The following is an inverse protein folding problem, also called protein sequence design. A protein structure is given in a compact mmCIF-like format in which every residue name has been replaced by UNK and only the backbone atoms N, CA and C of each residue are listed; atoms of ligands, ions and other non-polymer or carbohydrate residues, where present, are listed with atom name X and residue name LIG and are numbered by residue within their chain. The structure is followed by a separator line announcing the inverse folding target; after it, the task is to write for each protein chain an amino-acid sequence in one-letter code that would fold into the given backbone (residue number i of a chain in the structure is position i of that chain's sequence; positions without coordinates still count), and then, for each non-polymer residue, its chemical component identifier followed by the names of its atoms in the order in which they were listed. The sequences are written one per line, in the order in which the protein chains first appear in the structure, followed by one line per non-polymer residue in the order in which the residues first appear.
data_IF_060560475386
#
_entry.id   IF_060560475386
#
_cell.length_a   1.000
_cell.length_b   1.000
_cell.length_c   1.000
_cell.angle_alpha   90.00
_cell.angle_beta   90.00
_cell.angle_gamma   90.00
#
_symmetry.space_group_name_H-M   'P 1'
#
loop_
_entity.id
_entity.type
_entity.pdbx_description
1 polymer ?
#
# COMPACT_ATOMS: atom_id res chain seq x y z
N UNK A 1 5.17 -2.72 -6.58
CA UNK A 1 3.80 -3.53 -6.90
C UNK A 1 3.39 -2.30 -8.57
N UNK A 2 3.24 -3.42 -9.45
CA UNK A 2 2.44 -2.96 -10.99
C UNK A 2 1.53 -3.47 -11.61
N UNK A 3 0.36 -2.86 -11.11
CA UNK A 3 -0.77 -3.23 -12.01
C UNK A 3 -1.74 -2.44 -12.66
N UNK A 4 -2.52 -2.67 -13.46
CA UNK A 4 -3.63 -2.40 -14.31
C UNK A 4 -5.21 -2.11 -13.52
N UNK A 5 -6.23 -1.20 -13.32
CA UNK A 5 -7.25 -1.53 -12.91
C UNK A 5 -8.81 -1.44 -13.94
N UNK A 6 -9.10 -2.15 -14.35
CA UNK A 6 -10.40 -1.83 -15.14
C UNK A 6 -11.57 -0.97 -15.11
N UNK A 7 -11.54 -0.47 -13.68
CA UNK A 7 -12.27 0.97 -13.20
C UNK A 7 -12.08 1.70 -13.98
N UNK A 8 -11.09 2.33 -14.95
CA UNK A 8 -10.31 3.59 -15.64
C UNK A 8 -11.33 3.93 -16.61
N UNK A 9 -12.26 2.43 -16.96
CA UNK A 9 -13.35 2.56 -18.10
C UNK A 9 -14.59 4.12 -17.22
N UNK A 10 -14.84 4.03 -16.31
CA UNK A 10 -15.23 4.25 -15.79
C UNK A 10 -14.60 6.48 -15.72
N UNK A 11 -13.94 6.75 -16.29
CA UNK A 11 -13.23 8.06 -16.44
C UNK A 11 -12.91 8.82 -14.78
N UNK A 12 -12.06 7.65 -14.15
CA UNK A 12 -11.57 8.16 -12.77
C UNK A 12 -10.38 8.40 -12.82
N UNK A 13 -9.53 8.44 -14.26
CA UNK A 13 -8.34 8.83 -14.46
C UNK A 13 -8.13 9.56 -15.10
N UNK A 14 -7.18 10.41 -15.75
CA UNK A 14 -6.63 11.53 -16.40
C UNK A 14 -5.71 10.65 -17.47
N UNK A 15 -5.76 9.58 -17.27
CA UNK A 15 -4.54 8.89 -17.87
C UNK A 15 -5.21 7.19 -18.42
N UNK A 16 -4.30 6.87 -19.37
CA UNK A 16 -4.93 5.46 -19.39
C UNK A 16 -4.09 4.37 -18.98
N UNK A 17 -4.52 2.97 -19.06
CA UNK A 17 -3.46 2.00 -18.84
C UNK A 17 -2.06 1.96 -18.93
N UNK A 18 -1.71 2.69 -20.11
CA UNK A 18 -0.43 2.77 -21.19
C UNK A 18 0.37 3.90 -20.53
N UNK A 19 -0.03 4.87 -19.71
CA UNK A 19 0.95 5.19 -18.51
C UNK A 19 1.61 4.19 -17.32
N UNK A 20 0.72 3.43 -17.10
CA UNK A 20 1.54 1.91 -16.07
C UNK A 20 2.47 1.43 -16.67
N UNK A 21 2.62 1.01 -17.91
CA UNK A 21 3.59 0.69 -18.74
C UNK A 21 4.53 1.09 -18.99
N UNK A 22 4.66 2.40 -19.27
CA UNK A 22 5.54 3.75 -19.55
C UNK A 22 6.54 3.67 -18.35
N UNK A 23 5.52 4.27 -16.82
CA UNK A 23 6.14 4.42 -15.56
C UNK A 23 7.05 3.49 -14.95
N UNK A 24 6.36 2.23 -15.36
CA UNK A 24 6.98 1.03 -14.55
C UNK A 24 8.15 0.67 -15.57
N UNK A 25 8.23 0.34 -16.86
CA UNK A 25 9.56 0.66 -18.02
C UNK A 25 10.33 1.58 -17.22
N UNK A 26 9.90 2.84 -16.39
CA UNK A 26 11.34 4.16 -16.33
C UNK A 26 11.44 3.35 -14.93
N UNK A 27 10.77 2.92 -14.29
CA UNK A 27 10.95 2.59 -12.80
C UNK A 27 12.30 1.01 -13.23
N UNK A 28 11.87 0.38 -13.98
CA UNK A 28 12.85 -0.94 -14.50
C UNK A 28 14.38 -0.08 -15.07
N UNK A 29 13.95 0.78 -15.52
CA UNK A 29 15.45 1.12 -16.28
C UNK A 29 16.19 2.48 -15.14
N UNK A 30 15.80 2.80 -14.20
CA UNK A 30 16.68 3.31 -13.09
C UNK A 30 16.09 5.04 -13.11
N UNK A 31 14.85 4.77 -13.80
CA UNK A 31 14.61 6.59 -14.67
C UNK A 31 13.47 7.34 -13.31
N UNK A 32 12.58 6.75 -12.58
CA UNK A 32 11.47 7.20 -11.99
C UNK A 32 12.56 7.99 -11.22
N UNK A 33 11.48 8.81 -10.19
CA UNK A 33 11.66 9.43 -9.30
C UNK A 33 12.19 8.70 -8.08
N UNK A 34 11.52 7.38 -7.36
CA UNK A 34 11.60 6.56 -6.46
C UNK A 34 13.53 6.13 -6.91
N UNK A 35 13.77 6.24 -7.79
CA UNK A 35 14.81 5.57 -8.21
C UNK A 35 15.72 6.25 -8.05
N UNK A 36 15.82 7.66 -7.83
CA UNK A 36 16.62 8.80 -7.73
C UNK A 36 16.83 9.02 -6.44
N UNK A 37 15.56 8.63 -5.70
CA UNK A 37 15.59 8.68 -4.24
C UNK A 37 15.70 7.65 -3.82
N UNK A 38 16.04 6.17 -4.18
CA UNK A 38 16.22 5.30 -4.04
C UNK A 38 17.87 4.88 -3.42
N UNK A 39 18.66 5.76 -4.84
CA UNK A 39 19.92 5.96 -5.11
C UNK A 39 20.41 7.20 -3.69
N UNK A 40 19.91 8.00 -3.47
CA UNK A 40 20.06 9.12 -1.89
C UNK A 40 20.33 8.12 -0.84
N UNK A 41 19.32 7.02 -0.60
CA UNK A 41 19.10 6.75 0.42
C UNK A 41 19.54 4.99 0.40
N UNK A 42 20.39 4.77 -0.61
CA UNK A 42 21.54 3.24 -0.49
C UNK A 42 20.19 1.88 -0.67
N UNK A 43 19.10 2.53 -1.39
CA UNK A 43 18.02 1.32 -1.65
C UNK A 43 17.97 0.72 -3.22
N UNK A 44 17.69 -0.44 -3.27
CA UNK A 44 17.71 -1.44 -4.26
C UNK A 44 16.10 -0.94 -4.94
N UNK A 45 15.87 -1.34 -6.11
CA UNK A 45 14.00 -0.90 -6.57
C UNK A 45 13.65 -1.73 -7.35
N UNK A 46 13.03 -2.78 -6.93
CA UNK A 46 12.66 -3.87 -7.30
C UNK A 46 11.10 -3.90 -8.21
N UNK A 47 11.04 -3.50 -9.24
CA UNK A 47 9.78 -3.21 -10.15
C UNK A 47 9.03 -4.81 -10.11
N UNK A 48 7.79 -4.83 -10.09
CA UNK A 48 7.37 -6.17 -9.95
C UNK A 48 6.26 -6.05 -10.93
N UNK A 49 5.70 -6.80 -11.93
CA UNK A 49 4.51 -6.83 -12.85
C UNK A 49 3.41 -7.84 -12.18
N UNK A 50 2.80 -7.65 -11.35
CA UNK A 50 1.65 -8.22 -10.44
C UNK A 50 0.12 -8.68 -11.60
N UNK A 51 0.04 -7.38 -12.43
CA UNK A 51 -1.30 -7.18 -13.13
C UNK A 51 -1.16 -6.33 -14.06
N UNK A 52 -0.13 -6.04 -14.81
CA UNK A 52 -0.28 -5.19 -16.14
C UNK A 52 -1.03 -5.58 -16.69
N UNK A 53 -1.86 -4.45 -17.89
CA UNK A 53 -2.60 -4.77 -19.07
C UNK A 53 -1.79 -5.31 -19.83
N UNK A 54 -0.58 -4.52 -20.18
CA UNK A 54 0.37 -5.55 -21.17
C UNK A 54 1.52 -5.48 -21.12
N UNK A 55 1.96 -6.66 -22.33
CA UNK A 55 3.15 -7.45 -21.66
C UNK A 55 4.12 -6.63 -21.69
N UNK A 56 5.15 -6.25 -20.84
CA UNK A 56 6.27 -5.85 -20.96
C UNK A 56 7.15 -6.64 -20.45
N UNK A 57 8.32 -6.97 -21.10
CA UNK A 57 9.64 -7.99 -20.74
C UNK A 57 11.07 -6.56 -21.22
N UNK A 58 11.52 -6.65 -19.80
CA UNK A 58 12.34 -5.51 -19.37
C UNK A 58 13.55 -5.96 -18.76
N UNK A 59 14.92 -6.06 -18.83
CA UNK A 59 15.87 -6.52 -17.39
C UNK A 59 15.75 -5.30 -16.21
N UNK A 60 15.38 -6.06 -15.08
CA UNK A 60 15.30 -5.84 -14.29
C UNK A 60 14.04 -5.38 -14.01
N UNK A 61 12.46 -6.28 -14.51
CA UNK A 61 11.51 -6.38 -14.17
C UNK A 61 11.63 -7.94 -13.62
N UNK A 62 11.00 -7.93 -12.65
CA UNK A 62 10.00 -9.55 -12.44
C UNK A 62 8.36 -9.29 -12.68
N UNK A 63 8.14 -10.61 -13.05
CA UNK A 63 6.78 -10.47 -13.86
C UNK A 63 5.81 -11.38 -13.13
N UNK A 64 5.10 -11.67 -12.09
CA UNK A 64 4.43 -12.52 -11.44
C UNK A 64 3.26 -12.21 -11.64
N UNK A 65 2.37 -11.58 -13.01
CA UNK A 65 1.17 -11.58 -12.99
C UNK A 65 0.49 -12.60 -13.38
N UNK A 66 -0.75 -13.60 -13.15
CA UNK A 66 -1.41 -13.97 -13.41
C UNK A 66 -2.87 -13.73 -14.42
N UNK A 67 -2.80 -11.97 -14.85
CA UNK A 67 -3.89 -11.83 -15.60
C UNK A 67 -2.98 -10.49 -15.73
N UNK A 68 -4.00 -10.40 -16.82
CA UNK A 68 -3.61 -8.89 -17.68
C UNK A 68 -5.00 -7.20 -17.32
N UNK A 69 -4.44 -6.61 -16.33
CA UNK A 69 -5.83 -5.60 -15.52
C UNK A 69 -6.84 -6.43 -15.03
N UNK A 70 -6.99 -5.65 -13.93
CA UNK A 70 -8.30 -6.00 -13.43
C UNK A 70 -9.70 -5.57 -14.27
N UNK A 71 -10.84 -6.51 -13.75
CA UNK A 71 -11.99 -6.36 -14.92
C UNK A 71 -12.26 -4.78 -13.85
N UNK A 72 -13.52 -4.08 -14.73
CA UNK A 72 -14.41 -2.84 -14.24
C UNK A 72 -15.36 -3.49 -13.04
N UNK A 73 -15.04 -3.19 -11.91
CA UNK A 73 -16.04 -3.59 -10.74
C UNK A 73 -17.29 -2.99 -10.74
N UNK A 74 -17.70 -2.34 -11.79
CA UNK A 74 -19.14 -2.06 -11.77
C UNK A 74 -19.71 -3.08 -12.16
N UNK A 75 -19.51 -3.71 -13.64
CA UNK A 75 -19.64 -4.53 -14.37
C UNK A 75 -19.40 -6.13 -13.73
N UNK A 76 -18.73 -6.28 -13.35
CA UNK A 76 -18.26 -7.98 -12.55
C UNK A 76 -17.21 -7.66 -11.74
N UNK A 77 -16.56 -8.94 -10.63
CA UNK A 77 -15.77 -8.74 -9.77
C UNK A 77 -14.28 -7.89 -10.40
N UNK A 78 -13.43 -7.27 -10.06
CA UNK A 78 -12.05 -7.24 -10.38
C UNK A 78 -11.24 -7.64 -10.50
N UNK A 79 -11.74 -9.23 -9.79
CA UNK A 79 -10.80 -10.34 -10.32
C UNK A 79 -11.49 -11.49 -9.45
N UNK A 80 -10.63 -12.91 -10.03
CA UNK A 80 -11.38 -14.63 -9.38
C UNK A 80 -10.99 -14.35 -8.38
N UNK A 81 -11.20 -15.01 -7.42
CA UNK A 81 -10.36 -15.77 -5.81
C UNK A 81 -9.18 -16.06 -6.77
N UNK A 82 -8.59 -16.90 -7.59
CA UNK A 82 -7.53 -17.62 -7.78
C UNK A 82 -6.46 -16.52 -8.43
N UNK A 83 -6.81 -15.17 -8.82
CA UNK A 83 -5.63 -13.95 -9.15
C UNK A 83 -5.89 -13.04 -7.79
N UNK A 84 -6.86 -13.52 -6.80
CA UNK A 84 -6.21 -12.36 -5.47
C UNK A 84 -5.05 -13.09 -4.89
N UNK A 85 -5.63 -14.63 -4.74
CA UNK A 85 -4.81 -15.01 -3.73
C UNK A 85 -3.47 -15.59 -4.69
N UNK A 86 -3.35 -15.38 -5.80
CA UNK A 86 -2.44 -15.36 -6.56
C UNK A 86 -1.15 -13.95 -6.19
N UNK A 87 -1.89 -12.76 -6.25
CA UNK A 87 -0.97 -11.50 -6.13
C UNK A 87 -0.55 -11.77 -4.86
N UNK A 88 -1.69 -11.80 -3.92
CA UNK A 88 -0.96 -12.27 -2.38
C UNK A 88 0.00 -13.01 -1.93
N UNK A 89 -0.11 -13.67 -2.82
CA UNK A 89 1.22 -14.96 -2.97
C UNK A 89 2.56 -13.99 -3.29
N UNK A 90 2.67 -13.87 -4.72
CA UNK A 90 3.83 -13.08 -5.01
C UNK A 90 4.22 -11.73 -4.06
N UNK A 91 3.18 -10.99 -3.23
CA UNK A 91 3.84 -10.73 -2.31
C UNK A 91 4.37 -10.73 -1.32
N UNK A 92 3.78 -12.15 -0.37
CA UNK A 92 5.00 -12.83 0.33
C UNK A 92 5.79 -13.14 -0.14
N UNK A 93 6.02 -14.03 -1.17
CA UNK A 93 7.20 -14.29 -1.86
C UNK A 93 8.12 -13.70 -2.40
N UNK A 94 7.83 -12.18 -2.69
CA UNK A 94 8.84 -11.44 -3.25
C UNK A 94 9.20 -10.83 -1.45
N UNK A 95 8.52 -10.63 -0.80
CA UNK A 95 9.54 -10.69 0.66
C UNK A 95 10.00 -11.71 1.02
N UNK A 96 10.22 -12.80 1.04
CA UNK A 96 10.99 -14.01 1.12
C UNK A 96 11.84 -13.85 0.29
N UNK A 97 11.81 -13.98 -1.11
CA UNK A 97 13.05 -13.41 -1.77
C UNK A 97 14.38 -12.65 -1.81
N UNK A 98 13.51 -11.04 -1.49
CA UNK A 98 14.07 -10.52 -0.89
C UNK A 98 14.72 -10.53 0.85
N UNK A 99 14.15 -11.17 1.15
CA UNK A 99 14.80 -11.27 2.54
C UNK A 99 15.63 -12.29 2.69
N UNK A 100 16.17 -13.52 1.80
CA UNK A 100 16.87 -14.57 1.39
C UNK A 100 18.33 -14.26 0.82
N UNK A 101 17.81 -13.16 -0.19
CA UNK A 101 18.94 -11.52 -0.23
C UNK A 101 19.55 -11.08 0.30
N UNK A 102 19.55 -11.13 1.43
CA UNK A 102 20.56 -10.13 2.55
C UNK A 102 19.31 -8.90 2.53
N UNK A 103 18.71 -8.19 2.65
CA UNK A 103 17.46 -7.51 2.98
C UNK A 103 17.06 -7.34 3.88
N UNK A 104 17.15 -6.58 5.33
CA UNK A 104 16.12 -6.63 6.25
C UNK A 104 15.63 -4.96 6.24
N UNK A 105 15.21 -5.15 5.68
CA UNK A 105 13.88 -3.70 5.73
C UNK A 105 13.34 -3.33 3.99
N UNK A 106 12.43 -3.56 3.84
CA UNK A 106 11.87 -3.29 2.68
C UNK A 106 10.78 -2.14 3.13
N UNK A 107 10.56 -1.04 1.75
CA UNK A 107 10.22 -0.32 1.27
C UNK A 107 9.30 -0.66 0.17
N UNK A 108 8.04 -0.11 0.62
CA UNK A 108 6.92 -0.68 -0.22
C UNK A 108 6.40 0.72 -1.50
N UNK A 109 6.04 0.07 -2.50
CA UNK A 109 5.67 1.09 -3.25
C UNK A 109 4.37 0.76 -4.58
N UNK A 110 3.99 0.91 -5.42
CA UNK A 110 2.90 0.96 -6.42
C UNK A 110 3.30 1.50 -7.14
N UNK A 111 2.63 1.80 -9.05
CA UNK A 111 2.29 2.28 -10.20
C UNK A 111 1.35 1.34 -10.84
N UNK A 112 0.23 1.82 -10.41
CA UNK A 112 -1.38 1.65 -11.98
C UNK A 112 -2.17 2.55 -11.50
N UNK A 113 -3.01 2.90 -12.96
CA UNK A 113 -3.50 3.76 -13.03
C UNK A 113 -4.74 3.27 -12.60
N UNK A 114 -5.61 4.16 -11.89
CA UNK A 114 -6.83 3.53 -11.31
C UNK A 114 -7.26 3.30 -9.83
N UNK A 115 -5.79 2.93 -9.60
CA UNK A 115 -5.51 2.49 -8.35
C UNK A 115 -6.31 3.33 -7.09
N UNK A 116 -6.14 4.49 -7.09
CA UNK A 116 -6.33 5.31 -6.11
C UNK A 116 -8.23 5.43 -5.59
N UNK A 117 -8.91 4.78 -6.85
CA UNK A 117 -10.34 4.39 -6.99
C UNK A 117 -10.38 3.00 -5.84
N UNK A 118 -9.40 2.19 -6.68
CA UNK A 118 -9.74 0.52 -5.83
C UNK A 118 -9.10 0.70 -4.52
N UNK A 119 -8.45 1.46 -4.23
CA UNK A 119 -7.83 2.12 -3.11
C UNK A 119 -8.95 2.95 -1.86
N UNK A 120 -9.57 3.59 -2.52
CA UNK A 120 -10.57 4.27 -1.42
C UNK A 120 -11.80 3.41 -1.77
N UNK A 121 -12.09 2.28 -2.28
CA UNK A 121 -13.04 1.57 -2.66
C UNK A 121 -13.38 0.54 -1.02
N UNK A 122 -11.54 0.02 -1.32
CA UNK A 122 -11.12 -1.16 -0.26
C UNK A 122 -11.72 0.04 1.06
N UNK A 123 -11.09 0.66 1.71
CA UNK A 123 -10.90 1.71 2.62
C UNK A 123 -11.88 1.99 3.17
N UNK A 124 -13.08 2.11 2.29
CA UNK A 124 -14.26 2.97 2.48
C UNK A 124 -15.50 2.02 3.18
N UNK A 125 -15.04 0.70 2.68
CA UNK A 125 -15.47 -0.75 2.83
C UNK A 125 -15.12 -1.08 4.32
N UNK A 126 -13.78 -1.06 4.45
CA UNK A 126 -12.65 -1.81 5.79
C UNK A 126 -13.31 -0.71 6.77
N UNK A 127 -13.15 0.42 6.53
CA UNK A 127 -13.22 1.67 7.32
C UNK A 127 -14.52 2.06 8.09
N UNK A 128 -15.19 1.31 7.00
CA UNK A 128 -17.25 1.54 7.70
C UNK A 128 -17.23 2.91 7.14
N UNK A 129 -16.62 3.64 6.47
CA UNK A 129 -16.82 5.51 5.90
C UNK A 129 -17.24 5.49 4.69
N UNK A 130 -18.03 6.35 4.71
CA UNK A 130 -18.55 6.89 3.20
C UNK A 130 -17.48 7.08 2.22
N UNK A 131 -17.90 6.82 1.42
CA UNK A 131 -16.95 6.74 0.03
C UNK A 131 -16.12 8.66 -0.30
N UNK A 132 -17.14 9.41 0.22
CA UNK A 132 -16.81 10.87 0.49
C UNK A 132 -15.48 11.46 1.36
N UNK A 133 -15.39 10.67 2.75
CA UNK A 133 -14.34 10.60 3.52
C UNK A 133 -12.88 10.06 2.72
N UNK A 134 -13.04 9.11 2.30
CA UNK A 134 -12.20 8.44 1.86
C UNK A 134 -11.44 8.66 0.76
N UNK A 135 -12.11 9.19 -0.46
CA UNK A 135 -11.97 9.58 -1.54
C UNK A 135 -10.83 10.91 -1.64
N UNK A 136 -9.31 10.62 -2.53
CA UNK A 136 -9.37 11.98 -3.05
C UNK A 136 -9.00 11.64 -4.55
N UNK A 137 -8.26 13.28 -4.82
CA UNK A 137 -8.13 13.93 -6.52
C UNK A 137 -6.93 12.83 -7.46
N UNK A 138 -6.18 11.86 -6.11
CA UNK A 138 -5.27 10.70 -6.78
C UNK A 138 -4.18 11.42 -7.59
N UNK A 139 -3.87 11.03 -8.54
CA UNK A 139 -3.13 12.09 -9.36
C UNK A 139 -3.46 13.86 -10.42
N UNK A 140 -4.63 14.19 -9.36
CA UNK A 140 -4.62 15.80 -9.85
C UNK A 140 -6.19 15.87 -10.67
N UNK A 141 -7.41 15.02 -9.83
CA UNK A 141 -8.27 14.93 -10.71
C UNK A 141 -9.02 16.71 -9.84
N UNK A 142 -9.71 16.77 -10.78
CA UNK A 142 -10.39 18.20 -10.57
C UNK A 142 -11.71 17.86 -9.52
N UNK A 143 -12.87 18.44 -9.45
CA UNK A 143 -13.92 18.25 -8.37
C UNK A 143 -14.78 16.97 -9.11
N UNK A 144 -15.07 17.27 -10.30
CA UNK A 144 -15.87 16.61 -11.24
C UNK A 144 -15.26 15.05 -11.25
N UNK A 145 -14.15 14.66 -11.37
CA UNK A 145 -13.24 13.61 -11.42
C UNK A 145 -13.26 12.68 -10.02
N UNK A 146 -12.79 13.70 -8.81
CA UNK A 146 -13.52 13.28 -7.73
C UNK A 146 -14.85 12.67 -7.20
N UNK A 147 -15.67 13.52 -7.78
CA UNK A 147 -17.25 13.03 -7.45
C UNK A 147 -17.33 12.10 -8.35
N UNK A 148 -17.29 11.82 -9.55
CA UNK A 148 -16.98 10.37 -10.18
C UNK A 148 -16.29 9.46 -9.39
N UNK A 149 -15.26 9.10 -8.71
CA UNK A 149 -14.95 8.22 -8.24
C UNK A 149 -15.53 7.87 -7.31
N UNK A 150 -16.37 8.75 -6.35
CA UNK A 150 -16.77 8.66 -5.36
C UNK A 150 -18.06 7.97 -5.79
N UNK A 151 -18.70 8.84 -6.72
CA UNK A 151 -19.78 7.95 -7.48
C UNK A 151 -19.83 6.29 -7.84
N UNK A 152 -19.25 6.65 -8.36
CA UNK A 152 -18.37 4.67 -8.67
C UNK A 152 -18.16 4.13 -7.70
N UNK A 153 -17.47 4.24 -6.69
CA UNK A 153 -17.16 3.89 -5.22
C UNK A 153 -19.06 3.12 -4.79
N UNK A 154 -19.52 4.20 -4.72
CA UNK A 154 -20.73 4.01 -3.83
C UNK A 154 -21.48 3.31 -4.75
N UNK A 155 -21.82 3.02 -5.65
CA UNK A 155 -22.80 1.95 -6.59
C UNK A 155 -21.88 0.71 -6.68
N UNK A 156 -20.59 0.47 -6.68
CA UNK A 156 -19.96 -0.85 -6.55
C UNK A 156 -20.50 -1.58 -5.19
N UNK A 157 -20.20 -0.34 -4.05
CA UNK A 157 -20.65 -1.10 -3.10
C UNK A 157 -21.96 -1.18 -3.17
N UNK A 158 -22.75 -0.53 -3.27
CA UNK A 158 -24.26 -1.10 -3.25
C UNK A 158 -24.84 -2.15 -4.04
N UNK A 159 -24.21 -2.31 -5.02
CA UNK A 159 -24.25 -3.54 -6.47
C UNK A 159 -24.35 -4.49 -5.44
N UNK A 160 -22.60 -4.37 -5.18
CA UNK A 160 -22.29 -5.75 -4.16
C UNK A 160 -22.37 -6.35 -3.12
N UNK A 161 -23.01 -5.45 -2.50
CA UNK A 161 -23.53 -5.22 -0.95
C UNK A 161 -22.23 -5.24 0.00
N UNK A 162 -21.24 -4.69 -0.20
CA UNK A 162 -20.42 -4.76 0.60
C UNK A 162 -20.85 -4.03 1.94
N UNK A 163 -20.57 -4.64 2.63
CA UNK A 163 -21.09 -4.27 4.48
C UNK A 163 -19.72 -3.15 5.12
N UNK A 164 -20.04 -2.42 5.55
CA UNK A 164 -19.04 -1.61 6.52
C UNK A 164 -18.74 -2.55 7.87
N UNK A 165 -17.73 -2.26 8.01
CA UNK A 165 -17.10 -3.53 8.95
C UNK A 165 -16.82 -2.45 10.09
N UNK A 166 -16.96 -3.13 11.57
CA UNK A 166 -16.39 -2.54 12.65
C UNK A 166 -15.14 -2.19 13.12
N UNK A 167 -14.96 -1.43 13.94
CA UNK A 167 -12.94 -1.81 14.27
C UNK A 167 -12.62 -2.91 14.47
N UNK A 168 -10.98 -2.57 14.26
CA UNK A 168 -10.51 -3.84 14.25
C UNK A 168 -10.21 -4.00 16.04
N UNK A 169 -11.07 -3.86 16.81
CA UNK A 169 -10.55 -4.47 18.44
C UNK A 169 -12.62 -5.32 18.15
N UNK A 170 -12.81 -6.18 17.55
CA UNK A 170 -14.03 -6.55 18.29
C UNK A 170 -13.92 -7.89 18.96
N UNK A 171 -14.40 -8.47 20.05
CA UNK A 171 -14.08 -9.15 20.98
C UNK A 171 -14.66 -10.58 21.27
N UNK A 172 -14.33 -11.66 19.37
CA UNK A 172 -14.88 -12.80 19.78
C UNK A 172 -13.94 -13.24 17.96
N UNK A 173 -13.70 -14.81 18.07
CA UNK A 173 -13.23 -15.60 17.46
C UNK A 173 -14.26 -15.54 15.98
N UNK A 174 -15.48 -15.75 16.29
CA UNK A 174 -16.34 -15.92 15.25
C UNK A 174 -16.44 -14.49 14.48
N UNK A 175 -16.04 -13.08 15.21
CA UNK A 175 -15.82 -12.08 14.21
C UNK A 175 -15.25 -11.64 13.59
N UNK A 176 -13.76 -12.60 13.99
CA UNK A 176 -12.43 -12.62 12.98
C UNK A 176 -12.66 -12.67 11.91
N UNK A 177 -13.05 -14.30 12.26
CA UNK A 177 -13.48 -15.08 10.99
C UNK A 177 -14.44 -14.41 9.75
N UNK A 178 -15.25 -13.87 10.21
CA UNK A 178 -16.12 -13.23 9.30
C UNK A 178 -15.17 -12.29 9.18
N UNK A 179 -14.84 -11.32 9.46
CA UNK A 179 -14.02 -9.77 9.33
C UNK A 179 -12.63 -10.35 8.10
N UNK A 180 -12.35 -11.30 8.28
CA UNK A 180 -11.52 -11.98 7.20
C UNK A 180 -11.94 -12.29 6.05
N UNK A 181 -13.38 -13.15 5.96
CA UNK A 181 -14.20 -13.23 4.55
C UNK A 181 -14.69 -12.31 3.84
N UNK A 182 -15.04 -11.51 4.70
CA UNK A 182 -15.63 -9.84 4.01
C UNK A 182 -14.54 -8.88 3.26
N UNK A 183 -13.01 -8.95 4.81
CA UNK A 183 -12.12 -8.42 3.82
C UNK A 183 -11.52 -8.57 2.36
N UNK A 184 -11.37 -10.20 2.60
CA UNK A 184 -11.00 -10.86 1.04
C UNK A 184 -12.10 -10.85 0.22
N UNK A 185 -13.19 -10.53 0.24
CA UNK A 185 -14.51 -10.86 -0.72
C UNK A 185 -14.52 -9.29 -1.33
N UNK A 186 -14.03 -8.32 -0.49
CA UNK A 186 -13.62 -6.69 -0.74
C UNK A 186 -12.73 -6.51 -1.64
N UNK A 187 -11.30 -6.65 -1.08
CA UNK A 187 -10.60 -7.34 -2.39
C UNK A 187 -10.79 -8.02 -3.43
N UNK A 188 -11.31 -9.24 -3.64
CA UNK A 188 -11.72 -9.75 -5.02
C UNK A 188 -12.79 -9.02 -5.72
N UNK A 189 -13.78 -8.06 -4.80
CA UNK A 189 -14.22 -7.22 -5.96
C UNK A 189 -14.51 -5.98 -6.12
N UNK A 190 -13.67 -5.22 -5.20
CA UNK A 190 -13.33 -3.96 -5.52
C UNK A 190 -12.34 -3.51 -5.65
N UNK A 191 -10.98 -4.27 -5.06
CA UNK A 191 -9.88 -4.20 -5.05
C UNK A 191 -8.67 -4.08 -6.33
N UNK A 192 -7.51 -4.11 -6.31
CA UNK A 192 -6.12 -4.37 -7.31
C UNK A 192 -5.56 -5.36 -6.87
N UNK A 193 -4.93 -5.83 -8.24
CA UNK A 193 -4.02 -6.57 -8.08
C UNK A 193 -2.23 -6.60 -7.46
N UNK A 194 -2.49 -5.20 -7.88
CA UNK A 194 -1.00 -4.07 -6.88
C UNK A 194 -1.13 -4.11 -5.94
N UNK A 195 -2.70 -3.73 -5.18
CA UNK A 195 -3.18 -3.92 -4.03
C UNK A 195 -3.33 -5.24 -2.91
N UNK A 196 -3.46 -6.32 -3.79
CA UNK A 196 -3.57 -7.63 -2.82
C UNK A 196 -1.64 -7.74 -2.91
N UNK A 197 -1.24 -7.31 -3.84
CA UNK A 197 0.61 -7.95 -3.84
C UNK A 197 1.04 -7.19 -2.29
N UNK A 198 0.73 -5.54 -2.52
CA UNK A 198 0.87 -4.93 -1.45
C UNK A 198 0.44 -5.61 0.16
N UNK A 199 -0.57 -6.21 0.21
CA UNK A 199 -1.21 -7.05 1.13
C UNK A 199 0.03 -8.47 1.55
N UNK A 200 -0.05 -9.25 0.41
CA UNK A 200 0.99 -9.70 0.95
C UNK A 200 2.21 -9.56 1.36
N UNK A 201 3.12 -8.74 0.42
CA UNK A 201 4.50 -8.08 0.97
C UNK A 201 4.22 -7.70 2.51
N UNK A 202 3.18 -7.00 3.14
CA UNK A 202 2.63 -6.29 4.53
C UNK A 202 2.80 -8.11 5.32
N UNK A 203 2.26 -9.32 4.88
CA UNK A 203 1.99 -10.08 5.80
C UNK A 203 3.72 -10.81 5.21
N UNK A 204 3.78 -10.51 4.05
CA UNK A 204 5.53 -11.41 4.26
C UNK A 204 6.48 -11.06 5.04
N UNK A 205 6.53 -9.12 5.73
CA UNK A 205 7.08 -8.81 6.52
C UNK A 205 6.83 -9.29 8.02
N UNK A 206 5.61 -9.62 8.63
CA UNK A 206 5.54 -10.56 9.96
C UNK A 206 5.78 -12.04 9.84
N UNK A 207 6.00 -12.68 8.61
CA UNK A 207 6.27 -13.99 8.31
C UNK A 207 7.76 -13.70 8.59
N UNK A 208 8.72 -13.15 7.65
CA UNK A 208 9.94 -13.37 7.49
C UNK A 208 10.46 -12.54 9.02
N UNK A 209 10.04 -11.78 9.35
CA UNK A 209 10.47 -10.72 10.34
C UNK A 209 11.16 -9.76 9.84
N UNK A 210 10.92 -9.08 8.51
CA UNK A 210 11.44 -7.75 7.92
C UNK A 210 10.40 -6.57 7.94
N UNK A 211 11.38 -5.64 8.81
CA UNK A 211 10.12 -4.63 8.90
C UNK A 211 9.60 -3.95 7.52
N UNK A 212 9.12 -3.56 7.10
CA UNK A 212 8.15 -3.00 5.90
C UNK A 212 7.51 -1.54 5.78
N UNK A 213 8.51 -0.53 5.08
CA UNK A 213 7.99 0.74 5.90
C UNK A 213 6.72 1.30 4.40
N UNK A 214 5.62 1.78 4.72
CA UNK A 214 4.51 2.10 4.07
C UNK A 214 5.09 3.26 3.61
N UNK A 215 4.55 3.73 2.56
CA UNK A 215 4.34 4.71 1.00
C UNK A 215 3.13 5.78 1.68
N UNK A 216 2.37 5.62 0.51
CA UNK A 216 0.89 6.64 0.67
C UNK A 216 -0.39 5.37 0.68
N UNK A 217 -1.47 6.09 0.16
CA UNK A 217 -3.07 5.71 0.18
C UNK A 217 -2.77 3.88 0.24
N UNK A 218 -2.29 3.26 -1.42
CA UNK A 218 -2.69 2.37 -1.56
C UNK A 218 -1.65 1.61 -0.44
N UNK A 219 -0.47 1.75 -0.23
CA UNK A 219 0.15 0.68 1.08
C UNK A 219 -0.24 1.28 2.01
N UNK A 220 -0.44 2.15 2.40
CA UNK A 220 -1.53 2.48 3.84
C UNK A 220 -2.61 1.31 3.97
N UNK A 221 -3.77 1.18 2.47
CA UNK A 221 -4.99 0.47 2.86
C UNK A 221 -4.67 -0.94 2.69
N UNK A 222 -3.14 -1.38 1.96
CA UNK A 222 -2.51 -2.61 2.05
C UNK A 222 -2.46 -3.12 3.37
N UNK A 223 -2.15 -2.48 4.19
CA UNK A 223 -1.51 -2.37 5.52
C UNK A 223 -2.60 -3.04 6.72
N UNK A 224 -3.85 -1.86 6.22
CA UNK A 224 -5.48 -2.00 6.73
C UNK A 224 -5.74 -3.37 6.56
N UNK A 225 -5.39 -3.44 5.22
CA UNK A 225 -6.47 -5.03 4.70
C UNK A 225 -5.25 -6.63 5.06
N UNK A 226 -3.99 -5.86 5.31
CA UNK A 226 -3.11 -7.41 6.13
C UNK A 226 -3.17 -7.05 7.44
N UNK A 227 -3.53 -6.45 8.25
CA UNK A 227 -3.82 -6.58 9.92
C UNK A 227 -5.06 -6.77 9.83
N UNK A 228 -6.33 -6.57 8.37
CA UNK A 228 -7.29 -7.07 8.66
C UNK A 228 -7.35 -8.76 8.80
N UNK A 229 -6.54 -9.27 7.68
CA UNK A 229 -6.64 -10.61 7.55
C UNK A 229 -5.18 -11.72 8.45
N UNK A 230 -4.29 -10.91 9.00
CA UNK A 230 -3.73 -11.44 9.98
C UNK A 230 -3.43 -10.75 11.19
N UNK A 231 -3.67 -11.27 12.40
CA UNK A 231 -3.05 -10.67 13.90
C UNK A 231 -1.58 -10.55 13.97
N UNK A 232 -0.98 -9.55 14.69
CA UNK A 232 0.66 -9.42 14.72
C UNK A 232 0.97 -9.09 13.33
N UNK A 233 0.52 -8.64 12.49
CA UNK A 233 1.06 -7.82 10.66
C UNK A 233 1.63 -6.42 11.68
N UNK A 234 1.13 -5.69 11.91
CA UNK A 234 1.26 -4.34 12.31
C UNK A 234 2.22 -3.86 13.30
N UNK A 235 2.81 -4.91 13.84
CA UNK A 235 4.06 -5.15 14.86
C UNK A 235 5.53 -4.72 13.45
N UNK A 236 4.72 -5.24 12.36
CA UNK A 236 6.19 -5.46 11.34
C UNK A 236 5.92 -3.75 10.45
N UNK A 237 5.33 -3.27 10.47
CA UNK A 237 5.02 -2.15 9.63
C UNK A 237 5.21 -0.47 10.02
N UNK A 238 6.13 -0.07 9.36
CA UNK A 238 6.20 1.42 9.40
C UNK A 238 5.70 2.79 8.91
N UNK A 239 5.11 2.86 9.08
CA UNK A 239 4.55 4.49 8.88
C UNK A 239 5.32 5.66 7.75
N UNK A 240 5.61 5.72 7.07
CA UNK A 240 6.78 6.88 6.52
C UNK A 240 5.60 7.75 6.89
N UNK A 241 4.61 8.96 6.15
CA UNK A 241 4.15 9.60 5.96
C UNK A 241 2.46 10.07 5.53
N UNK A 242 2.09 10.96 6.28
CA UNK A 242 0.71 11.21 5.76
C UNK A 242 0.58 11.93 4.93
N UNK A 243 0.32 11.69 3.84
CA UNK A 243 -0.33 11.80 2.56
C UNK A 243 -1.44 12.89 2.32
N UNK A 244 -1.50 13.16 1.11
CA UNK A 244 -2.61 14.25 0.76
C UNK A 244 -4.22 13.67 0.81
N UNK A 245 -4.46 12.13 0.47
CA UNK A 245 -5.56 11.52 0.18
C UNK A 245 -6.26 11.29 1.21
N UNK A 246 -7.68 11.49 1.56
CA UNK A 246 -8.16 11.78 2.75
C UNK A 246 -8.35 10.41 3.67
N UNK A 247 -8.27 9.02 3.17
CA UNK A 247 -8.15 8.04 3.80
C UNK A 247 -7.17 7.59 4.73
N UNK A 248 -5.87 8.30 4.65
CA UNK A 248 -4.89 8.07 5.29
C UNK A 248 -5.05 8.23 7.10
N UNK A 249 -5.55 9.53 6.62
CA UNK A 249 -5.40 9.77 8.60
C UNK A 249 -6.34 8.49 9.12
N UNK A 250 -7.67 8.30 8.34
CA UNK A 250 -8.63 7.24 9.31
C UNK A 250 -7.91 5.83 9.03
N UNK A 251 -7.08 5.31 8.60
CA UNK A 251 -6.57 4.12 8.26
C UNK A 251 -5.56 4.44 9.68
N UNK A 252 -4.20 5.08 9.48
CA UNK A 252 -3.38 5.04 10.70
C UNK A 252 -4.01 5.52 12.02
N UNK A 253 -5.02 6.58 11.96
CA UNK A 253 -6.20 5.96 13.55
C UNK A 253 -6.46 4.72 13.65
N UNK A 254 -6.76 4.26 12.78
CA UNK A 254 -7.47 3.07 12.98
C UNK A 254 -6.15 1.81 13.64
N UNK A 255 -5.53 1.44 12.86
CA UNK A 255 -3.96 1.25 13.03
C UNK A 255 -3.64 1.65 14.33
N UNK A 256 -3.34 3.05 14.28
CA UNK A 256 -2.73 3.14 15.82
C UNK A 256 -1.28 3.61 15.18
N UNK A 257 -0.82 3.95 13.93
CA UNK A 257 0.32 4.74 13.11
C UNK A 257 0.79 6.18 13.52
N UNK A 258 1.87 6.53 13.76
CA UNK A 258 2.55 7.86 14.07
C UNK A 258 3.39 8.40 13.06
N UNK A 259 2.98 8.13 11.69
CA UNK A 259 4.11 8.89 10.56
C UNK A 259 4.57 10.27 11.15
N UNK A 260 5.91 10.05 10.75
CA UNK A 260 6.50 10.97 10.95
C UNK A 260 7.13 12.43 10.25
N UNK A 261 6.71 11.74 8.92
CA UNK A 261 6.70 12.57 7.45
C UNK A 261 6.16 13.58 7.18
N UNK A 262 5.69 14.85 7.20
CA UNK A 262 4.27 16.07 7.08
C UNK A 262 4.39 16.17 6.17
N UNK A 263 5.35 16.37 5.03
CA UNK A 263 5.65 16.89 4.04
C UNK A 263 4.49 17.05 2.64
N UNK A 264 3.19 16.87 2.70
CA UNK A 264 1.89 16.07 1.98
C UNK A 264 2.22 15.17 0.51
N UNK A 265 3.32 14.51 1.02
CA UNK A 265 3.47 14.01 -0.66
C UNK A 265 2.21 13.14 -0.94
N UNK A 266 2.32 12.91 -2.59
CA UNK A 266 1.21 12.15 -3.18
C UNK A 266 1.81 11.63 -4.56
N UNK A 267 2.93 11.70 -4.76
CA UNK A 267 3.53 10.48 -6.29
C UNK A 267 3.15 9.15 -6.05
N UNK A 268 3.31 8.40 -4.80
CA UNK A 268 3.09 7.07 -4.98
C UNK A 268 4.58 6.50 -5.12
N UNK A 269 4.88 5.56 -5.80
CA UNK A 269 5.99 4.19 -6.40
C UNK A 269 7.02 4.22 -5.28
N UNK A 270 6.81 4.68 -3.93
CA UNK A 270 7.54 4.14 -2.91
C UNK A 270 8.39 5.64 -2.72
N UNK A 271 7.78 6.60 -2.82
CA UNK A 271 8.96 7.65 -2.48
C UNK A 271 8.77 8.42 -1.09
N UNK A 272 7.52 8.26 -0.50
CA UNK A 272 7.67 8.13 0.41
C UNK A 272 8.52 7.74 1.51
N UNK A 273 7.75 6.39 1.41
CA UNK A 273 8.80 5.18 1.98
C UNK A 273 10.35 5.26 2.33
N UNK A 274 10.73 5.09 0.93
CA UNK A 274 12.35 5.72 0.63
C UNK A 274 13.08 6.42 1.49
N UNK A 275 12.16 7.64 1.90
CA UNK A 275 12.53 9.41 2.11
C UNK A 275 12.70 9.24 4.02
N UNK A 276 11.88 7.39 4.54
CA UNK A 276 11.94 7.22 5.55
C UNK A 276 13.26 6.56 6.03
N UNK A 277 13.94 6.45 5.02
CA UNK A 277 15.38 5.31 5.40
C UNK A 277 16.25 5.99 5.88
N UNK A 278 16.99 7.06 5.31
CA UNK A 278 17.70 8.52 5.99
C UNK A 278 17.52 8.29 7.29
N UNK A 279 16.21 8.70 7.67
CA UNK A 279 15.78 9.16 8.93
C UNK A 279 16.45 7.96 10.48
N UNK A 280 15.91 6.84 9.11
CA UNK A 280 16.02 5.62 10.63
C UNK A 280 17.93 5.15 10.87
N UNK A 281 18.43 5.49 9.69
CA UNK A 281 20.03 5.37 9.66
C UNK A 281 20.30 6.39 10.76
N UNK A 282 19.66 7.28 10.38
CA UNK A 282 20.36 8.44 11.47
C UNK A 282 19.80 8.34 13.08
N UNK A 283 18.49 7.64 13.27
CA UNK A 283 17.97 7.35 14.77
C UNK A 283 19.11 5.98 15.13
N UNK A 284 19.57 4.73 14.05
CA UNK A 284 20.34 4.13 14.28
C UNK A 284 21.66 4.33 14.83
N UNK A 285 22.02 4.91 14.34
CA UNK A 285 23.62 5.53 14.39
C UNK A 285 23.47 6.57 15.96
N UNK A 286 22.51 7.36 16.56
CA UNK A 286 22.31 7.96 17.71
C UNK A 286 22.55 6.50 18.79
N UNK A 287 21.07 5.36 18.31
CA UNK A 287 21.00 4.65 18.89
C UNK A 287 22.61 3.46 19.51
N UNK A 288 23.09 3.48 18.61
CA UNK A 288 24.22 2.77 18.65
C UNK A 288 25.99 3.27 18.94
N UNK A 289 25.83 4.28 18.25
CA UNK A 289 27.24 5.40 18.57
C UNK A 289 27.43 5.95 20.04
N UNK A 290 26.40 6.76 20.01
CA UNK A 290 25.81 7.97 21.17
C UNK A 290 26.68 7.35 22.43
N UNK A 291 27.46 8.56 23.10
CA UNK A 291 27.81 7.97 24.68
C UNK A 291 26.92 8.20 25.23
N UNK A 292 26.69 7.54 26.20
CA UNK A 292 25.72 7.08 27.68
C UNK A 292 25.98 8.21 28.67
N UNK A 293 25.02 8.51 29.40
CA UNK A 293 25.61 9.57 30.11
C UNK A 293 26.84 9.02 31.52
N UNK A 294 26.65 7.73 31.68
CA UNK A 294 28.21 7.23 32.06
C UNK A 294 29.16 7.70 31.60
N UNK A 295 29.00 7.51 29.96
CA UNK A 295 30.98 7.63 29.68
C UNK A 295 30.97 9.33 29.38
N UNK A 296 30.04 10.05 29.21
CA UNK A 296 30.06 11.66 29.66
C UNK A 296 30.61 11.87 31.19
N UNK A 297 30.71 11.07 32.45
CA UNK A 297 30.45 11.11 33.89
C UNK A 297 29.34 12.47 33.91
N UNK A 298 28.56 12.75 33.56
CA UNK A 298 27.01 13.17 33.31
C UNK A 298 26.05 12.25 34.29
N UNK A 299 25.56 12.91 35.36
CA UNK A 299 24.02 12.88 35.70
C UNK A 299 23.13 12.67 34.81
N UNK A 300 21.89 11.30 34.83
CA UNK A 300 20.96 11.34 33.84
C UNK A 300 20.16 12.52 34.49
N UNK A 301 19.27 13.10 32.88
CA UNK A 301 18.34 14.34 33.46
C UNK A 301 17.12 13.61 34.10
N UNK A 302 16.50 14.49 35.24
CA UNK A 302 15.33 13.92 35.67
C UNK A 302 14.03 14.46 35.01
N UNK A 303 13.40 13.52 34.23
CA UNK A 303 11.93 14.01 33.71
C UNK A 303 10.75 14.45 35.03
N UNK A 304 11.10 15.71 34.95
CA UNK A 304 9.72 15.91 35.72
C UNK A 304 8.31 16.12 35.14
N UNK A 305 7.61 15.27 35.79
CA UNK A 305 6.27 15.00 35.56
C UNK A 305 5.28 16.42 35.59
#
# INVERSE_FOLDING_TARGET
MCADNGIIEEGVSQSGHEVTTVVTGNIAKGLASVNRMASCAGADVFPVDVGMKDDLKLKGLLVEKTRNGTRNFLKEPAMEDEDMLAAIRAGVEMTEMLSDGGYHILALGEMGIGNTTTSSAVASVLLGLPAEEVTGPGAGLDKEGVRRKIAVINQAAAAWKLGIHGPLSGDGEKDTQLMMQETLRTLRTVGGLDLCALTGACIGGAIYRVPIVLDGLITAVAALTACRLLPGVRDFLLPSHLGKEPAMAAIYEELKFCPVIHARLALGEGTGAVALFPLLDMACQVYRENATFGDLEMDAYEDYK
#
